data_IF_002077916751
#
_entry.id   IF_002077916751
#
_cell.length_a   1.000
_cell.length_b   1.000
_cell.length_c   1.000
_cell.angle_alpha   90.00
_cell.angle_beta   90.00
_cell.angle_gamma   90.00
#
_symmetry.space_group_name_H-M   'P 1'
#
loop_
_entity.id
_entity.type
_entity.pdbx_description
1 polymer ?
#
# COMPACT_ATOMS: atom_id res chain seq x y z
N UNK A 1 -12.93 -0.23 1.77
CA UNK A 1 -14.37 0.42 1.64
C UNK A 1 -14.86 -1.38 0.81
N UNK A 2 -16.09 -2.33 1.25
CA UNK A 2 -16.20 -3.08 0.38
C UNK A 2 -16.89 -3.37 -0.44
N UNK A 3 -16.51 -3.82 -1.61
CA UNK A 3 -17.29 -4.36 -2.83
C UNK A 3 -18.48 -5.10 -2.49
N UNK A 4 -19.43 -4.42 -3.61
CA UNK A 4 -21.20 -5.39 -3.07
C UNK A 4 -20.82 -5.98 -4.21
N UNK A 5 -20.92 -7.71 -4.75
CA UNK A 5 -20.78 -8.50 -5.45
C UNK A 5 -21.84 -8.65 -6.35
N UNK A 6 -22.05 -8.51 -7.79
CA UNK A 6 -23.31 -8.40 -8.54
C UNK A 6 -24.15 -9.54 -8.60
N UNK A 7 -23.40 -10.77 -8.25
CA UNK A 7 -24.04 -12.03 -7.94
C UNK A 7 -24.98 -12.32 -6.58
N UNK A 8 -24.00 -11.79 -5.49
CA UNK A 8 -24.97 -11.52 -4.47
C UNK A 8 -26.50 -10.77 -4.23
N UNK A 9 -26.29 -9.61 -5.17
CA UNK A 9 -27.57 -9.22 -5.42
C UNK A 9 -28.48 -9.77 -6.82
N UNK A 10 -28.25 -10.51 -7.12
CA UNK A 10 -29.33 -11.27 -8.26
C UNK A 10 -29.75 -12.64 -7.07
N UNK A 11 -29.24 -12.87 -6.37
CA UNK A 11 -29.50 -14.12 -5.22
C UNK A 11 -30.60 -13.55 -4.01
N UNK A 12 -30.55 -12.03 -3.89
CA UNK A 12 -31.12 -11.57 -3.06
C UNK A 12 -32.83 -11.08 -3.44
N UNK A 13 -32.48 -11.09 -4.80
CA UNK A 13 -33.56 -10.67 -5.95
C UNK A 13 -34.55 -11.99 -6.16
N UNK A 14 -33.84 -12.88 -6.48
CA UNK A 14 -34.48 -14.59 -6.86
C UNK A 14 -35.38 -15.00 -5.50
N UNK A 15 -34.53 -14.83 -4.27
CA UNK A 15 -34.91 -15.68 -2.73
C UNK A 15 -36.30 -14.29 -2.61
N UNK A 16 -36.76 -13.48 -2.92
CA UNK A 16 -37.54 -12.07 -2.51
C UNK A 16 -38.71 -12.41 -3.69
N UNK A 17 -38.65 -13.02 -4.50
CA UNK A 17 -39.96 -13.83 -6.11
C UNK A 17 -39.99 -14.59 -5.41
N UNK A 18 -39.11 -15.46 -4.88
CA UNK A 18 -39.49 -16.98 -4.45
C UNK A 18 -40.41 -16.93 -3.27
N UNK A 19 -40.00 -16.11 -2.17
CA UNK A 19 -41.09 -15.90 -1.01
C UNK A 19 -42.33 -15.66 -1.50
N UNK A 20 -42.54 -14.57 -2.41
CA UNK A 20 -44.09 -14.01 -2.82
C UNK A 20 -44.79 -14.74 -3.84
N UNK A 21 -44.27 -16.14 -4.46
CA UNK A 21 -45.21 -16.66 -5.16
C UNK A 21 -45.94 -18.14 -4.50
N UNK A 22 -45.22 -18.00 -3.13
CA UNK A 22 -46.14 -19.13 -2.29
C UNK A 22 -47.18 -18.59 -1.59
N UNK A 23 -48.16 -17.22 -1.44
CA UNK A 23 -48.77 -17.08 -1.13
C UNK A 23 -49.89 -16.18 -1.70
N UNK A 24 -50.71 -17.04 -2.49
CA UNK A 24 -51.65 -16.78 -2.73
C UNK A 24 -52.52 -18.09 -2.86
N UNK A 25 -53.49 -17.65 -1.44
CA UNK A 25 -54.43 -17.84 -1.04
C UNK A 25 -55.00 -16.91 -0.02
N UNK A 26 -56.16 -16.81 -0.11
CA UNK A 26 -57.36 -15.85 0.30
C UNK A 26 -56.98 -14.11 0.71
N UNK A 27 -58.16 -13.50 0.23
CA UNK A 27 -58.26 -11.97 -0.13
C UNK A 27 -58.17 -11.73 1.49
N UNK A 28 -57.76 -10.10 2.00
CA UNK A 28 -58.09 -9.65 2.80
C UNK A 28 -57.30 -7.90 2.68
N UNK A 29 -57.76 -7.25 2.17
CA UNK A 29 -56.67 -5.96 2.45
C UNK A 29 -56.21 -5.56 3.72
N UNK A 30 -54.71 -5.14 3.53
CA UNK A 30 -54.67 -4.30 4.63
C UNK A 30 -53.89 -3.29 4.25
N UNK A 31 -54.18 -2.26 5.32
CA UNK A 31 -54.21 -1.00 6.23
C UNK A 31 -52.49 -0.28 5.23
N UNK A 32 -52.61 0.68 4.47
CA UNK A 32 -51.58 1.84 4.23
C UNK A 32 -50.60 1.95 5.43
N UNK A 33 -49.62 1.72 5.80
CA UNK A 33 -48.64 2.11 6.75
C UNK A 33 -47.25 1.27 7.45
N UNK A 34 -47.07 0.20 6.83
CA UNK A 34 -45.89 -0.55 7.32
C UNK A 34 -45.28 -0.92 6.51
N UNK A 35 -43.94 -0.18 6.47
CA UNK A 35 -42.28 -0.77 5.64
C UNK A 35 -42.08 -2.14 6.54
N UNK A 36 -42.36 -3.40 5.64
CA UNK A 36 -41.77 -4.30 6.35
C UNK A 36 -40.08 -4.01 6.17
N UNK A 37 -39.66 -4.27 7.70
CA UNK A 37 -38.02 -3.95 7.63
C UNK A 37 -37.08 -5.06 6.24
N UNK A 38 -36.74 -3.97 5.43
CA UNK A 38 -35.90 -4.47 4.46
C UNK A 38 -34.65 -5.44 5.16
N UNK A 39 -34.59 -6.34 4.47
CA UNK A 39 -33.49 -7.77 4.64
C UNK A 39 -32.33 -6.67 5.41
N UNK A 40 -31.67 -6.08 5.82
CA UNK A 40 -29.86 -6.04 6.22
C UNK A 40 -29.46 -6.19 5.02
N UNK A 41 -28.96 -6.13 3.56
CA UNK A 41 -28.28 -6.15 2.55
C UNK A 41 -27.42 -6.72 2.79
N UNK A 42 -26.87 -8.42 2.62
CA UNK A 42 -25.65 -9.25 3.24
C UNK A 42 -24.34 -8.37 1.88
N UNK A 43 -23.61 -8.20 2.40
CA UNK A 43 -22.27 -8.17 1.58
C UNK A 43 -21.18 -8.90 1.66
N UNK A 44 -20.49 -9.63 0.77
CA UNK A 44 -19.09 -10.06 0.81
C UNK A 44 -18.34 -9.11 1.03
N UNK A 45 -17.69 -9.65 2.46
CA UNK A 45 -16.27 -8.72 3.12
C UNK A 45 -15.26 -9.83 2.81
N UNK A 46 -14.08 -9.31 1.55
CA UNK A 46 -12.92 -9.86 1.27
C UNK A 46 -12.15 -9.08 1.86
N UNK A 47 -11.03 -9.16 2.80
CA UNK A 47 -9.89 -8.61 3.85
C UNK A 47 -9.33 -8.62 1.81
N UNK A 48 -8.41 -7.61 2.39
CA UNK A 48 -7.35 -7.39 1.09
C UNK A 48 -6.22 -8.42 1.78
N UNK A 49 -5.57 -8.90 0.62
CA UNK A 49 -4.35 -9.51 0.75
C UNK A 49 -3.31 -8.49 1.07
N UNK A 50 -3.36 -7.40 0.59
CA UNK A 50 -2.27 -6.30 0.76
C UNK A 50 -2.81 -5.27 1.76
N UNK A 51 -2.00 -5.20 2.66
CA UNK A 51 -1.81 -4.44 3.91
C UNK A 51 -0.96 -3.09 3.29
N UNK A 52 -1.20 -1.93 3.44
CA UNK A 52 -0.46 -0.42 3.32
C UNK A 52 -0.56 0.13 4.81
N UNK A 53 0.41 0.73 5.29
CA UNK A 53 1.01 1.64 6.34
C UNK A 53 1.37 2.88 5.83
N UNK A 54 0.57 3.37 7.06
CA UNK A 54 0.72 4.98 6.82
C UNK A 54 2.31 5.34 6.20
N UNK A 55 1.86 6.33 5.49
CA UNK A 55 3.10 7.17 5.12
C UNK A 55 3.80 8.08 6.09
N UNK A 56 4.77 7.88 6.44
CA UNK A 56 5.44 8.79 7.64
C UNK A 56 6.73 9.39 7.44
N UNK A 57 6.61 10.67 7.78
CA UNK A 57 7.58 11.44 7.66
C UNK A 57 8.99 11.21 8.10
N UNK A 58 10.12 10.67 7.23
CA UNK A 58 11.84 10.42 8.20
C UNK A 58 11.74 12.23 9.12
N UNK A 59 11.96 13.24 8.80
CA UNK A 59 12.07 14.23 9.50
C UNK A 59 10.97 15.14 10.20
N UNK A 60 11.05 15.37 11.00
CA UNK A 60 9.77 15.77 11.43
C UNK A 60 9.76 17.44 11.11
N UNK A 61 8.39 17.78 10.92
CA UNK A 61 7.75 18.75 10.08
C UNK A 61 8.12 19.87 10.95
N UNK A 62 8.84 21.33 10.19
CA UNK A 62 9.21 22.40 10.64
C UNK A 62 8.82 23.66 10.75
N UNK A 63 7.04 23.10 10.20
CA UNK A 63 6.90 24.63 10.10
C UNK A 63 6.92 25.12 8.65
N UNK A 64 7.06 24.90 7.72
CA UNK A 64 7.33 25.18 6.35
C UNK A 64 5.80 25.89 5.86
N UNK A 65 5.98 27.32 5.86
CA UNK A 65 4.26 27.83 5.04
C UNK A 65 5.24 28.57 3.79
N UNK A 66 4.40 28.44 2.28
CA UNK A 66 4.54 29.18 1.65
C UNK A 66 3.34 30.25 1.30
N UNK A 67 4.02 31.33 1.15
CA UNK A 67 2.51 32.27 1.28
C UNK A 67 2.82 32.51 -0.75
N UNK A 68 1.53 32.16 -1.08
CA UNK A 68 1.03 32.12 -2.65
C UNK A 68 0.03 33.32 -3.23
N UNK A 69 -0.34 33.45 -4.16
CA UNK A 69 -1.14 34.24 -4.64
C UNK A 69 -1.82 33.16 -6.06
N UNK A 70 -2.73 33.62 -5.74
CA UNK A 70 -3.42 32.77 -7.35
C UNK A 70 -3.23 34.07 -8.19
N UNK A 71 -2.54 33.32 -9.74
CA UNK A 71 -1.97 33.64 -11.05
C UNK A 71 -3.63 34.50 -12.16
N UNK A 72 -4.12 35.30 -12.32
CA UNK A 72 -5.33 36.00 -12.93
C UNK A 72 -5.51 37.08 -12.48
N UNK A 73 -6.51 37.80 -13.66
CA UNK A 73 -7.03 38.77 -13.74
C UNK A 73 -7.40 39.02 -12.03
N UNK A 74 -7.42 40.35 -10.77
CA UNK A 74 -7.64 40.42 -9.73
C UNK A 74 -8.91 41.34 -9.67
N UNK A 75 -9.86 40.39 -9.29
CA UNK A 75 -11.01 41.00 -8.70
C UNK A 75 -10.73 41.91 -7.68
N UNK A 76 -10.84 43.72 -8.13
CA UNK A 76 -10.88 44.66 -6.92
C UNK A 76 -11.53 44.42 -6.07
N UNK A 77 -10.07 44.44 -4.56
CA UNK A 77 -10.95 43.84 -3.31
C UNK A 77 -10.34 42.60 -2.90
N UNK A 78 -10.55 41.49 -4.04
CA UNK A 78 -9.86 40.16 -3.45
C UNK A 78 -8.54 40.09 -3.98
N UNK A 79 -7.84 40.34 -2.33
CA UNK A 79 -6.60 39.53 -2.33
C UNK A 79 -6.80 38.41 -1.92
N UNK A 80 -6.21 37.82 -3.36
CA UNK A 80 -5.95 35.69 -3.52
C UNK A 80 -4.90 35.32 -2.63
N UNK A 81 -4.50 35.65 -1.79
CA UNK A 81 -3.47 35.19 -1.21
C UNK A 81 -3.50 33.91 -0.44
N UNK A 82 -3.38 33.05 -0.71
CA UNK A 82 -3.72 31.87 0.35
C UNK A 82 -1.67 31.11 0.93
N UNK A 83 -1.76 30.81 2.27
CA UNK A 83 -0.69 30.32 2.58
C UNK A 83 -0.88 28.55 2.19
N UNK A 84 0.40 28.08 2.18
CA UNK A 84 -0.17 26.75 2.04
C UNK A 84 1.61 25.74 2.78
N UNK A 85 1.22 25.23 3.70
CA UNK A 85 2.11 24.52 4.53
C UNK A 85 2.87 23.45 3.63
N UNK A 86 3.65 23.11 3.56
CA UNK A 86 4.73 22.49 2.76
C UNK A 86 5.52 21.62 3.83
N UNK A 87 6.25 20.56 3.66
CA UNK A 87 7.21 19.64 4.37
C UNK A 87 7.72 18.89 3.27
N UNK A 88 9.18 19.54 3.17
CA UNK A 88 9.54 18.57 2.01
C UNK A 88 10.53 17.55 2.68
N UNK A 89 9.83 16.13 2.79
CA UNK A 89 11.05 15.39 3.49
C UNK A 89 11.02 14.06 3.02
N UNK A 90 11.90 12.87 3.10
CA UNK A 90 11.66 11.61 2.69
C UNK A 90 10.44 10.87 3.29
N UNK A 91 9.55 10.61 2.49
CA UNK A 91 8.44 9.25 3.40
C UNK A 91 8.69 8.01 3.16
N UNK A 92 8.59 7.40 4.38
CA UNK A 92 8.42 5.53 4.29
C UNK A 92 6.86 5.40 4.32
N UNK A 93 7.08 4.48 3.70
CA UNK A 93 5.86 3.70 3.85
C UNK A 93 6.04 2.06 3.50
N UNK A 94 5.21 1.82 4.54
CA UNK A 94 5.35 0.03 4.67
C UNK A 94 4.23 -0.29 3.73
N UNK A 95 4.92 -1.63 3.09
CA UNK A 95 3.51 -3.00 2.89
C UNK A 95 3.72 -4.14 3.40
N UNK A 96 2.52 -4.81 2.93
CA UNK A 96 2.64 -6.60 3.23
C UNK A 96 1.88 -6.96 2.48
N UNK A 97 2.58 -8.01 1.84
CA UNK A 97 1.44 -8.79 1.03
C UNK A 97 1.16 -10.36 1.41
N UNK A 98 -0.10 -11.22 1.80
CA UNK A 98 -0.08 -12.41 1.65
C UNK A 98 -0.01 -13.24 0.45
N UNK A 99 1.23 -13.56 0.28
CA UNK A 99 0.81 -14.31 -0.82
C UNK A 99 -0.13 -15.36 -1.32
N UNK A 100 -0.31 -16.15 -0.56
CA UNK A 100 -1.52 -17.22 -0.23
C UNK A 100 -2.82 -16.71 -0.68
N UNK A 101 -3.16 -15.59 0.40
CA UNK A 101 -4.36 -14.81 0.07
C UNK A 101 -4.77 -14.41 -1.18
N UNK A 102 -3.70 -13.98 -2.43
CA UNK A 102 -3.89 -13.32 -3.58
C UNK A 102 -4.53 -14.59 -4.62
N UNK A 103 -5.70 -14.30 -4.86
CA UNK A 103 -6.35 -15.42 -5.71
C UNK A 103 -5.48 -15.60 -7.34
N UNK A 104 -5.63 -14.50 -7.93
CA UNK A 104 -4.13 -14.42 -9.51
C UNK A 104 -3.29 -14.22 -8.49
N UNK A 105 -2.13 -15.07 -8.86
CA UNK A 105 -0.49 -15.39 -8.40
C UNK A 105 -0.22 -14.42 -9.59
N UNK A 106 -0.08 -14.02 -10.48
CA UNK A 106 0.01 -12.75 -11.54
C UNK A 106 -0.08 -11.65 -10.99
N UNK A 107 -1.08 -11.27 -10.31
CA UNK A 107 -0.96 -10.09 -10.43
C UNK A 107 0.25 -9.26 -8.58
N UNK A 108 0.50 -10.56 -8.21
CA UNK A 108 1.92 -10.36 -7.35
C UNK A 108 3.09 -9.61 -8.11
N UNK A 109 3.25 -10.16 -9.12
CA UNK A 109 4.08 -9.24 -10.26
C UNK A 109 3.61 -7.90 -10.15
N UNK A 110 2.65 -7.67 -11.04
CA UNK A 110 1.90 -6.27 -11.08
C UNK A 110 2.06 -5.11 -10.40
N UNK A 111 1.55 -6.14 -8.94
CA UNK A 111 1.58 -4.93 -8.05
C UNK A 111 3.30 -4.67 -7.26
N UNK A 112 3.88 -5.51 -7.36
CA UNK A 112 5.75 -4.99 -7.46
C UNK A 112 6.01 -4.29 -8.04
N UNK A 113 5.79 -4.35 -9.71
CA UNK A 113 6.12 -3.86 -10.71
C UNK A 113 5.70 -2.14 -10.17
N UNK A 114 4.27 -1.94 -9.99
CA UNK A 114 3.43 -0.85 -9.39
C UNK A 114 3.95 -0.16 -8.04
N UNK A 115 3.94 -0.91 -7.55
CA UNK A 115 5.06 -0.30 -6.32
C UNK A 115 6.45 0.40 -6.87
N UNK A 116 7.56 -0.12 -7.27
CA UNK A 116 8.38 0.55 -7.77
C UNK A 116 8.41 1.36 -8.99
N UNK A 117 7.45 1.25 -9.95
CA UNK A 117 6.97 2.88 -10.44
C UNK A 117 5.48 3.25 -10.47
N UNK A 118 5.14 4.07 -9.31
CA UNK A 118 4.27 4.01 -9.27
C UNK A 118 3.33 5.18 -10.34
N UNK A 119 1.91 5.69 -10.68
CA UNK A 119 1.51 6.54 -11.30
C UNK A 119 1.66 7.60 -10.67
N UNK A 120 2.02 9.08 -11.73
CA UNK A 120 1.89 9.91 -11.10
C UNK A 120 0.73 10.34 -9.62
N UNK A 121 0.82 10.82 -8.92
CA UNK A 121 -0.15 11.04 -7.62
C UNK A 121 -0.36 12.43 -7.31
N UNK A 122 -0.74 13.14 -8.72
CA UNK A 122 -1.33 14.06 -8.47
C UNK A 122 -2.79 14.21 -9.51
N UNK A 123 -3.84 14.20 -8.11
CA UNK A 123 -4.89 13.80 -8.57
C UNK A 123 -5.82 15.55 -9.38
N UNK A 124 -6.71 15.49 -9.80
CA UNK A 124 -7.48 16.85 -10.91
C UNK A 124 -7.40 18.16 -9.91
N UNK A 125 -6.61 18.04 -9.19
CA UNK A 125 -5.79 19.56 -8.73
C UNK A 125 -4.53 19.60 -8.82
N UNK A 126 -3.96 20.63 -9.56
CA UNK A 126 -2.64 20.56 -9.92
C UNK A 126 -1.38 21.10 -8.60
N UNK A 127 -1.16 20.17 -8.38
CA UNK A 127 -0.58 20.12 -6.81
C UNK A 127 0.50 19.20 -7.15
N UNK A 128 1.71 19.62 -7.95
CA UNK A 128 3.02 19.42 -7.70
C UNK A 128 3.10 17.53 -8.13
N UNK A 129 3.88 17.52 -9.37
CA UNK A 129 4.32 16.27 -9.89
C UNK A 129 5.61 16.26 -8.68
N UNK A 130 5.52 15.61 -7.72
CA UNK A 130 6.54 14.67 -6.88
C UNK A 130 6.58 13.75 -7.92
N UNK A 131 8.21 13.38 -7.36
CA UNK A 131 8.58 12.17 -8.09
C UNK A 131 8.34 11.17 -6.64
N UNK A 132 7.45 10.26 -7.17
CA UNK A 132 7.22 9.60 -5.81
C UNK A 132 8.00 7.58 -6.09
N UNK A 133 8.59 7.98 -7.22
CA UNK A 133 9.48 6.99 -6.99
C UNK A 133 10.56 7.06 -5.66
N UNK A 134 10.33 5.22 -5.33
CA UNK A 134 11.51 4.81 -4.28
C UNK A 134 13.01 5.16 -4.36
N UNK A 135 13.81 6.05 -3.08
CA UNK A 135 14.70 6.32 -3.55
C UNK A 135 15.81 5.25 -2.86
N UNK A 136 15.05 4.26 -1.67
CA UNK A 136 15.71 2.83 -1.19
C UNK A 136 14.33 2.43 -0.79
N UNK A 137 14.46 0.79 -0.63
CA UNK A 137 13.57 0.01 -0.55
C UNK A 137 14.28 -1.36 0.07
N UNK A 138 13.78 -2.18 1.43
CA UNK A 138 13.71 -2.97 1.97
C UNK A 138 12.73 -3.87 2.11
N UNK A 139 12.67 -4.74 1.29
CA UNK A 139 12.21 -6.17 1.30
C UNK A 139 12.42 -7.56 2.09
N UNK A 140 11.51 -8.24 2.47
CA UNK A 140 11.24 -9.47 3.12
C UNK A 140 10.82 -10.41 2.71
N UNK A 141 11.29 -11.52 2.07
CA UNK A 141 10.27 -12.53 1.96
C UNK A 141 10.69 -13.54 2.55
N UNK A 142 9.75 -13.83 3.77
CA UNK A 142 9.36 -15.04 4.79
C UNK A 142 8.01 -15.83 4.95
N UNK A 143 7.89 -16.58 5.52
CA UNK A 143 7.42 -17.54 6.24
C UNK A 143 6.66 -17.29 7.32
N UNK A 144 7.60 -16.04 8.07
CA UNK A 144 6.73 -15.40 9.20
C UNK A 144 5.82 -14.43 9.13
N UNK A 145 4.76 -14.74 10.13
CA UNK A 145 3.79 -13.60 10.56
C UNK A 145 4.03 -12.35 10.56
N UNK A 146 5.06 -12.47 11.37
CA UNK A 146 5.58 -10.75 11.72
C UNK A 146 6.44 -9.89 10.83
N UNK A 147 6.13 -8.77 10.18
CA UNK A 147 7.23 -8.02 9.03
C UNK A 147 8.55 -7.80 9.34
N UNK A 148 8.72 -7.38 10.87
CA UNK A 148 10.31 -7.06 11.33
C UNK A 148 10.61 -5.93 11.11
N UNK A 149 10.52 -5.39 9.58
CA UNK A 149 11.13 -4.55 9.29
C UNK A 149 10.24 -3.14 8.97
N UNK A 150 8.77 -3.51 9.67
CA UNK A 150 8.02 -1.83 9.52
C UNK A 150 8.64 -0.80 9.55
N UNK A 151 8.71 0.23 9.29
CA UNK A 151 9.44 1.86 9.69
C UNK A 151 10.88 1.13 9.80
N UNK A 152 11.78 1.33 9.01
CA UNK A 152 13.05 0.05 9.38
C UNK A 152 14.03 1.89 9.00
N UNK A 153 13.45 2.61 8.58
CA UNK A 153 14.20 4.03 8.03
C UNK A 153 14.03 5.14 9.13
N UNK A 154 15.56 5.47 9.87
CA UNK A 154 14.88 6.61 10.94
C UNK A 154 15.64 7.92 10.87
N UNK A 155 15.57 8.65 11.38
CA UNK A 155 15.78 9.96 11.50
C UNK A 155 17.45 10.23 11.71
N UNK A 156 18.29 10.21 11.14
CA UNK A 156 19.61 10.67 11.48
C UNK A 156 19.49 12.31 11.64
N UNK A 157 19.54 13.29 12.82
CA UNK A 157 19.39 14.37 13.05
C UNK A 157 20.49 14.97 13.18
N UNK A 158 21.99 14.17 13.08
CA UNK A 158 23.30 15.06 12.75
C UNK A 158 23.79 14.85 11.90
N UNK A 159 23.55 13.86 10.90
CA UNK A 159 23.85 13.72 9.93
C UNK A 159 22.72 14.71 8.78
N UNK A 160 21.83 14.64 9.38
CA UNK A 160 20.56 15.01 8.85
C UNK A 160 20.35 14.25 7.68
N UNK A 161 20.36 12.71 7.58
CA UNK A 161 20.23 11.94 6.23
C UNK A 161 18.97 10.80 7.19
N UNK A 162 19.04 9.81 7.05
CA UNK A 162 18.32 8.68 7.43
C UNK A 162 19.07 6.78 7.74
N UNK A 163 18.86 6.22 8.89
CA UNK A 163 19.67 5.60 9.41
C UNK A 163 18.62 4.49 9.58
N UNK A 164 19.31 2.89 9.17
CA UNK A 164 19.15 1.83 9.26
C UNK A 164 19.39 1.01 10.57
N UNK A 165 20.44 1.50 11.57
CA UNK A 165 20.52 0.84 12.55
C UNK A 165 19.63 -0.30 13.54
N UNK A 166 18.51 -0.25 13.79
CA UNK A 166 17.48 -0.77 14.22
C UNK A 166 17.07 -1.86 13.42
N UNK A 167 17.53 -1.93 11.86
CA UNK A 167 17.35 -3.01 11.49
C UNK A 167 18.60 -4.02 11.28
N UNK A 168 19.76 -3.25 11.08
CA UNK A 168 21.12 -3.93 11.58
C UNK A 168 21.26 -5.29 12.26
N UNK A 169 20.90 -4.74 13.80
CA UNK A 169 20.80 -5.05 14.91
C UNK A 169 19.81 -6.38 14.89
N UNK A 170 18.68 -6.17 14.62
CA UNK A 170 17.88 -7.13 14.29
C UNK A 170 18.35 -8.00 13.66
N UNK A 171 19.46 -7.87 12.00
CA UNK A 171 19.85 -9.30 11.24
C UNK A 171 21.33 -9.57 12.53
N UNK A 172 22.11 -9.24 12.94
CA UNK A 172 23.19 -9.46 13.65
C UNK A 172 22.65 -10.17 15.25
N UNK A 173 21.38 -9.55 15.73
CA UNK A 173 20.99 -10.28 16.88
C UNK A 173 20.50 -12.10 16.54
N UNK A 174 19.91 -12.18 15.39
CA UNK A 174 19.28 -13.21 14.20
C UNK A 174 17.51 -13.49 14.28
N UNK A 175 17.10 -11.89 15.18
CA UNK A 175 15.73 -11.87 14.42
C UNK A 175 14.96 -11.79 13.77
N UNK A 176 16.10 -11.34 12.42
CA UNK A 176 15.53 -11.64 11.26
C UNK A 176 16.51 -12.15 10.08
N UNK A 177 16.56 -13.22 9.55
CA UNK A 177 17.62 -13.96 8.86
C UNK A 177 18.07 -12.99 7.89
N UNK A 178 19.39 -12.65 7.07
CA UNK A 178 19.65 -12.08 6.51
C UNK A 178 19.15 -12.86 4.99
N UNK A 179 19.61 -13.73 5.07
CA UNK A 179 18.75 -14.64 3.89
C UNK A 179 17.44 -14.01 3.26
N UNK A 180 16.85 -13.67 4.22
CA UNK A 180 15.15 -13.26 3.89
C UNK A 180 15.27 -11.31 2.92
N UNK A 181 15.99 -11.22 3.76
CA UNK A 181 16.06 -9.72 3.44
C UNK A 181 17.09 -9.26 1.67
N UNK A 182 16.20 -8.47 1.17
CA UNK A 182 16.76 -8.04 0.23
C UNK A 182 17.22 -6.00 0.65
N UNK A 183 18.02 -5.65 0.29
CA UNK A 183 17.89 -4.07 -0.15
C UNK A 183 18.06 -3.12 -1.49
N UNK A 184 17.62 -2.39 -2.00
CA UNK A 184 17.48 -1.58 -3.34
C UNK A 184 17.75 -0.19 -2.97
N UNK A 185 18.17 0.07 -4.02
CA UNK A 185 18.53 1.89 -4.21
C UNK A 185 19.48 2.70 -3.17
N UNK A 186 19.77 3.64 -3.38
CA UNK A 186 20.59 4.67 -2.43
C UNK A 186 20.90 4.34 -1.05
N UNK A 187 19.95 3.27 -0.48
CA UNK A 187 20.78 2.66 0.85
C UNK A 187 22.14 1.75 0.66
N UNK A 188 21.90 0.81 -0.76
CA UNK A 188 22.56 -0.28 -1.08
C UNK A 188 24.25 0.49 -0.95
N UNK A 189 24.19 1.85 -1.35
CA UNK A 189 25.66 3.02 -1.23
C UNK A 189 26.40 2.86 0.05
N UNK A 190 25.50 2.86 0.85
CA UNK A 190 25.48 3.75 2.14
C UNK A 190 26.63 2.79 3.10
N UNK A 191 27.42 3.38 4.19
CA UNK A 191 27.93 2.28 4.84
C UNK A 191 26.82 1.67 5.96
N UNK A 192 25.92 1.73 6.04
CA UNK A 192 24.92 0.55 6.77
C UNK A 192 24.55 -0.26 6.06
N UNK A 193 24.28 -0.02 4.41
CA UNK A 193 23.73 -0.99 3.79
C UNK A 193 24.76 -2.01 2.85
N UNK A 194 26.13 -1.62 2.86
CA UNK A 194 27.67 -2.48 3.02
C UNK A 194 27.91 -3.37 4.33
N UNK A 195 27.39 -3.17 5.08
CA UNK A 195 27.57 -3.93 6.71
C UNK A 195 25.98 -4.61 6.56
N UNK A 196 25.28 -4.21 6.31
CA UNK A 196 23.83 -5.30 5.64
C UNK A 196 24.13 -6.60 4.77
N UNK A 197 25.21 -6.02 3.48
CA UNK A 197 25.49 -7.15 3.16
C UNK A 197 26.96 -8.05 3.09
N UNK A 198 27.56 -7.95 3.95
CA UNK A 198 28.66 -8.39 4.88
C UNK A 198 27.79 -9.18 5.21
N UNK A 199 26.23 -9.02 6.34
CA UNK A 199 25.81 -9.97 6.89
C UNK A 199 25.07 -11.02 6.37
N UNK A 200 25.38 -10.99 5.11
CA UNK A 200 24.64 -11.50 3.91
C UNK A 200 23.17 -11.12 3.25
N UNK A 201 22.70 -9.66 3.16
CA UNK A 201 21.68 -9.22 2.90
C UNK A 201 21.75 -9.05 1.61
N UNK A 202 20.93 -9.36 0.34
CA UNK A 202 21.00 -9.07 -0.80
C UNK A 202 21.32 -7.85 -1.25
N UNK A 203 22.14 -7.19 -1.86
CA UNK A 203 21.94 -5.53 -1.98
C UNK A 203 21.96 -5.54 -3.15
N UNK A 204 21.18 -4.11 -3.80
CA UNK A 204 21.11 -3.94 -5.31
C UNK A 204 21.12 -2.44 -5.38
N UNK A 205 22.35 -2.02 -6.18
CA UNK A 205 22.03 -0.13 -6.54
C UNK A 205 20.95 0.27 -6.51
N UNK A 206 20.01 -0.68 -7.73
CA UNK A 206 18.25 0.42 -7.83
C UNK A 206 17.45 -0.65 -7.43
N UNK A 207 16.38 -0.34 -7.27
CA UNK A 207 15.36 -0.77 -6.63
C UNK A 207 14.38 -1.54 -7.26
N UNK A 208 14.82 -1.86 -9.02
CA UNK A 208 14.47 -2.40 -10.20
C UNK A 208 14.48 -3.87 -10.04
N UNK A 209 16.18 -3.81 -9.75
CA UNK A 209 17.20 -5.05 -9.38
C UNK A 209 16.45 -5.67 -7.95
N UNK A 210 16.31 -5.05 -7.08
CA UNK A 210 15.78 -5.46 -5.90
C UNK A 210 14.51 -6.03 -5.70
N UNK A 211 13.65 -5.94 -6.76
CA UNK A 211 12.14 -5.94 -6.97
C UNK A 211 12.33 -7.18 -8.16
N UNK A 212 13.16 -7.32 -9.47
CA UNK A 212 13.17 -8.89 -9.50
C UNK A 212 13.73 -9.86 -8.88
N UNK A 213 14.70 -10.10 -7.52
CA UNK A 213 14.80 -10.51 -6.78
C UNK A 213 13.78 -10.73 -6.14
N UNK A 214 12.66 -9.88 -5.96
CA UNK A 214 12.25 -10.27 -4.90
C UNK A 214 10.94 -11.66 -5.46
N UNK A 215 10.80 -10.81 -6.90
CA UNK A 215 10.00 -11.86 -7.64
C UNK A 215 10.31 -13.34 -7.73
N UNK A 216 11.73 -13.29 -8.55
CA UNK A 216 12.45 -14.21 -8.47
C UNK A 216 12.67 -15.30 -6.56
N UNK A 217 12.26 -15.35 -5.53
CA UNK A 217 12.38 -15.64 -4.50
C UNK A 217 11.25 -16.04 -4.43
N UNK A 218 10.25 -15.21 -4.88
CA UNK A 218 8.82 -15.32 -4.64
C UNK A 218 8.12 -16.90 -5.47
N UNK A 219 8.78 -16.96 -6.99
CA UNK A 219 8.59 -17.38 -8.14
C UNK A 219 8.95 -19.19 -7.26
N UNK A 220 9.77 -19.62 -6.40
CA UNK A 220 10.61 -20.72 -6.00
C UNK A 220 10.01 -21.13 -5.11
N UNK A 221 9.48 -19.98 -4.29
CA UNK A 221 8.51 -20.45 -2.67
C UNK A 221 7.77 -22.00 -2.95
N UNK A 222 6.42 -21.68 -4.48
CA UNK A 222 6.03 -22.96 -4.28
C UNK A 222 5.55 -23.07 -6.17
N UNK A 223 4.89 -23.93 -6.65
CA UNK A 223 4.96 -24.72 -7.87
C UNK A 223 3.80 -23.37 -8.33
N UNK A 224 2.62 -22.70 -7.57
CA UNK A 224 1.26 -21.84 -7.94
C UNK A 224 2.47 -20.60 -8.08
N UNK A 225 3.28 -20.14 -7.97
CA UNK A 225 3.76 -18.63 -7.77
C UNK A 225 4.89 -18.58 -9.03
N UNK A 226 5.09 -19.94 -9.79
CA UNK A 226 6.33 -19.88 -10.58
C UNK A 226 5.35 -18.83 -11.96
N UNK A 227 4.31 -18.97 -12.14
CA UNK A 227 3.56 -17.98 -12.99
C UNK A 227 4.44 -16.10 -13.02
N UNK A 228 4.74 -15.98 -11.78
CA UNK A 228 5.77 -14.80 -11.69
C UNK A 228 7.48 -14.63 -12.34
N UNK A 229 7.41 -15.54 -12.12
CA UNK A 229 9.12 -15.53 -13.06
C UNK A 229 9.13 -14.95 -14.59
N UNK A 230 7.59 -15.44 -15.46
CA UNK A 230 7.38 -14.94 -16.61
C UNK A 230 6.82 -13.58 -17.06
N UNK A 231 6.31 -12.71 -16.06
CA UNK A 231 5.84 -11.71 -15.83
C UNK A 231 6.40 -10.66 -15.34
#
# INVERSE_FOLDING_TARGET
>A
MGFMDAAAAKKESEEVDEANEETESVATKPAKGAKKPKAKGTTTKRPSPLAIGRAVSLRPYRGEISFNAVSGEKAKGKLSLYSAEMHTTEYQYSFGLNLNDVVKKENISHLIAAIIDPPPVAGNHARFAYDFSPASIVLRVTSAHSSKIQNCFEHDQDNRTYTVQALIHKVESGDIPAGELIIGGALASTSEGKQLQELGVRAFTGVVAASKEARNRISKLDTCFQVISTS
#
